data_IF_893697269531
#
_entry.id   IF_893697269531
#
_cell.length_a   1.000
_cell.length_b   1.000
_cell.length_c   1.000
_cell.angle_alpha   90.00
_cell.angle_beta   90.00
_cell.angle_gamma   90.00
#
_symmetry.space_group_name_H-M   'P 1'
#
loop_
_entity.id
_entity.type
_entity.pdbx_description
1 polymer ?
#
# COMPACT_ATOMS: atom_id res chain seq x y z
N UNK A 1 16.05 8.97 -0.02
CA UNK A 1 14.64 8.18 -0.35
C UNK A 1 14.06 9.04 0.62
N UNK A 2 12.68 9.14 -1.23
CA UNK A 2 11.93 10.13 -0.65
C UNK A 2 10.52 9.31 -0.75
N UNK A 3 10.61 8.32 0.24
CA UNK A 3 9.25 7.02 -0.28
C UNK A 3 7.54 7.32 -0.48
N UNK A 4 7.14 7.15 -1.22
CA UNK A 4 5.64 7.64 -1.13
C UNK A 4 4.94 5.90 -1.81
N UNK A 5 3.73 5.86 -1.28
CA UNK A 5 2.75 4.31 -1.41
C UNK A 5 2.00 4.83 -2.23
N UNK A 6 1.85 3.69 -3.67
CA UNK A 6 0.82 3.91 -5.06
C UNK A 6 -0.12 2.45 -4.37
N UNK A 7 -1.41 2.91 -4.26
CA UNK A 7 -2.14 1.75 -4.28
C UNK A 7 -3.28 1.76 -5.21
N UNK A 8 -3.31 0.80 -5.74
CA UNK A 8 -4.69 0.05 -6.67
C UNK A 8 -5.07 -0.41 -6.37
N UNK A 9 -6.66 -0.01 -6.66
CA UNK A 9 -7.86 -0.75 -6.47
C UNK A 9 -8.59 -0.83 -7.94
N UNK A 10 -8.75 -1.74 -8.04
CA UNK A 10 -9.11 -2.33 -9.79
C UNK A 10 -8.30 -1.55 -10.46
N UNK A 11 -9.47 -0.45 -11.37
CA UNK A 11 -8.80 0.51 -12.54
C UNK A 11 -8.82 1.46 -11.27
N UNK A 12 -8.40 2.10 -10.31
CA UNK A 12 -8.37 3.09 -9.48
C UNK A 12 -7.24 3.28 -8.93
N UNK A 13 -5.90 4.21 -9.59
CA UNK A 13 -4.97 4.22 -8.54
C UNK A 13 -4.62 5.60 -8.16
N UNK A 14 -4.20 5.48 -6.46
CA UNK A 14 -3.94 6.18 -6.02
C UNK A 14 -2.76 5.94 -5.18
N UNK A 15 -2.06 7.78 -4.99
CA UNK A 15 -0.62 7.75 -4.13
C UNK A 15 -0.57 8.89 -3.22
N UNK A 16 -0.09 8.35 -2.67
CA UNK A 16 0.35 9.33 -0.89
C UNK A 16 1.43 10.12 -1.08
N UNK A 17 1.18 11.81 -0.20
CA UNK A 17 2.59 12.45 -0.44
C UNK A 17 3.75 11.59 0.16
N UNK A 18 5.24 11.85 -0.59
CA UNK A 18 5.97 11.36 -0.08
C UNK A 18 6.77 11.35 1.15
N UNK A 19 7.59 10.99 2.27
CA UNK A 19 7.88 10.83 3.02
C UNK A 19 9.57 11.63 3.07
N UNK A 20 9.63 12.67 2.86
CA UNK A 20 11.17 13.17 2.51
C UNK A 20 12.20 12.88 4.14
N UNK A 21 11.73 12.44 5.19
CA UNK A 21 12.92 11.69 5.83
C UNK A 21 12.53 10.89 7.21
N UNK A 22 11.79 9.99 6.42
CA UNK A 22 11.12 8.55 7.04
C UNK A 22 12.23 7.58 7.24
N UNK A 23 13.87 7.89 6.63
CA UNK A 23 14.90 6.66 7.32
C UNK A 23 14.37 5.40 6.34
N UNK A 24 14.18 4.21 7.50
CA UNK A 24 14.28 2.73 6.98
C UNK A 24 13.07 2.95 7.41
N UNK A 25 12.41 3.95 8.08
CA UNK A 25 11.05 3.51 8.73
C UNK A 25 9.79 4.90 8.27
N UNK A 26 9.40 4.86 6.98
CA UNK A 26 8.56 5.80 6.15
C UNK A 26 7.45 5.71 6.99
N UNK A 27 6.32 6.99 7.39
CA UNK A 27 5.04 7.25 7.73
C UNK A 27 4.55 7.96 7.19
N UNK A 28 3.24 7.69 6.25
CA UNK A 28 2.51 8.36 5.19
C UNK A 28 1.36 8.25 6.33
N UNK A 29 0.78 8.14 7.12
CA UNK A 29 -0.01 8.49 7.70
C UNK A 29 -1.44 9.05 7.32
N UNK A 30 -1.50 8.46 5.67
CA UNK A 30 -2.60 8.70 4.94
C UNK A 30 -3.73 7.82 4.83
N UNK A 31 -5.04 8.68 5.35
CA UNK A 31 -6.41 7.68 4.49
C UNK A 31 -6.70 7.86 2.72
N UNK A 32 -6.41 6.78 2.41
CA UNK A 32 -7.78 6.45 0.78
C UNK A 32 -8.45 5.84 1.01
N UNK A 33 -9.23 6.63 0.44
CA UNK A 33 -10.86 6.08 -0.03
C UNK A 33 -10.82 6.36 -1.62
N UNK A 34 -11.08 4.31 -1.22
CA UNK A 34 -11.77 3.74 -2.76
C UNK A 34 -12.77 3.24 -2.60
N UNK A 35 -13.40 2.91 -4.01
CA UNK A 35 -14.47 1.90 -3.90
C UNK A 35 -13.76 0.96 -4.90
N UNK A 36 -14.51 -0.29 -4.03
CA UNK A 36 -14.19 -1.34 -4.84
C UNK A 36 -15.50 -2.34 -5.35
N UNK A 37 -15.15 -2.59 -6.57
CA UNK A 37 -15.68 -3.15 -7.68
C UNK A 37 -16.38 -4.46 -7.05
N UNK A 38 -17.24 -4.87 -7.89
CA UNK A 38 -17.96 -6.30 -7.32
C UNK A 38 -16.88 -7.32 -7.99
N UNK A 39 -16.92 -8.15 -6.90
CA UNK A 39 -15.97 -9.59 -7.56
C UNK A 39 -13.75 -8.97 -7.16
N UNK A 40 -13.71 -7.87 -6.40
CA UNK A 40 -12.45 -7.64 -6.03
C UNK A 40 -12.43 -7.43 -4.71
N UNK A 41 -11.53 -8.69 -4.79
CA UNK A 41 -11.32 -9.27 -3.06
C UNK A 41 -9.66 -8.69 -2.68
N UNK A 42 -9.13 -8.16 -4.04
CA UNK A 42 -7.38 -7.73 -3.23
C UNK A 42 -7.46 -6.20 -3.91
N UNK A 43 -6.28 -5.77 -3.24
CA UNK A 43 -5.53 -4.21 -3.92
C UNK A 43 -4.29 -4.93 -3.88
N UNK A 44 -3.08 -3.82 -5.18
CA UNK A 44 -1.78 -3.74 -4.70
C UNK A 44 -1.30 -2.60 -4.45
N UNK A 45 -0.52 -2.60 -3.75
CA UNK A 45 0.73 -1.62 -3.16
C UNK A 45 1.82 -1.61 -3.43
N UNK A 46 2.20 -0.24 -3.89
CA UNK A 46 3.68 -0.20 -4.69
C UNK A 46 4.33 0.93 -3.29
N UNK A 47 5.59 0.90 -3.54
CA UNK A 47 6.35 2.12 -2.77
C UNK A 47 7.65 1.83 -3.45
N UNK A 48 7.24 3.55 -3.63
CA UNK A 48 8.46 4.15 -4.86
C UNK A 48 9.20 5.17 -4.14
N UNK A 49 10.35 5.13 -4.69
CA UNK A 49 11.37 6.13 -4.36
C UNK A 49 10.97 7.40 -5.19
N UNK A 50 11.43 8.45 -5.02
CA UNK A 50 11.24 9.71 -6.02
C UNK A 50 12.73 10.12 -5.95
N UNK A 51 13.03 9.93 -7.18
CA UNK A 51 14.49 10.49 -7.88
C UNK A 51 14.62 11.77 -8.50
N UNK A 52 15.30 13.04 -7.64
CA UNK A 52 15.13 14.11 -8.62
C UNK A 52 15.52 14.40 -9.82
N UNK A 53 16.60 13.28 -10.29
CA UNK A 53 17.07 13.37 -11.84
C UNK A 53 16.80 12.23 -12.77
N UNK A 54 16.09 10.75 -11.98
CA UNK A 54 16.02 9.64 -12.71
C UNK A 54 14.32 9.50 -12.52
N UNK A 55 14.23 7.90 -13.47
CA UNK A 55 12.76 7.81 -13.17
C UNK A 55 12.42 7.50 -11.63
N UNK A 56 11.39 7.54 -11.46
CA UNK A 56 10.60 6.69 -9.62
C UNK A 56 11.50 5.36 -10.08
N UNK A 57 11.92 5.06 -8.63
CA UNK A 57 12.44 3.09 -8.43
C UNK A 57 11.23 2.60 -7.60
N UNK A 58 10.69 1.47 -8.25
CA UNK A 58 9.69 0.79 -7.26
C UNK A 58 10.42 -0.04 -6.62
N UNK A 59 11.01 0.50 -5.55
CA UNK A 59 11.68 -0.77 -4.32
C UNK A 59 10.65 -1.19 -3.03
N UNK A 60 9.64 -1.68 -3.40
CA UNK A 60 8.78 -2.64 -3.06
C UNK A 60 7.44 -2.74 -3.09
N UNK A 61 6.91 -3.91 -2.98
CA UNK A 61 5.57 -3.88 -3.33
C UNK A 61 4.58 -5.20 -2.66
N UNK A 62 3.46 -5.18 -2.48
CA UNK A 62 2.73 -6.17 -1.92
C UNK A 62 1.00 -6.37 -2.25
N UNK A 63 0.51 -7.48 -3.07
CA UNK A 63 -0.25 -7.93 -3.27
C UNK A 63 -1.09 -8.23 -2.15
N UNK A 64 -2.33 -7.07 -1.46
CA UNK A 64 -3.17 -7.31 -0.88
C UNK A 64 -4.31 -7.93 -0.89
N UNK A 65 -4.66 -9.60 0.22
CA UNK A 65 -5.85 -9.81 0.05
C UNK A 65 -6.47 -9.17 0.84
N UNK A 66 -7.30 -9.05 0.64
CA UNK A 66 -8.97 -8.60 2.04
C UNK A 66 -8.84 -9.68 2.52
N UNK A 67 -9.19 -9.33 4.23
CA UNK A 67 -9.75 -10.48 5.12
C UNK A 67 -11.28 -10.40 4.74
N UNK A 68 -11.70 -11.14 5.15
CA UNK A 68 -13.38 -11.90 5.10
C UNK A 68 -14.19 -10.65 6.18
N UNK A 69 -13.49 -10.88 7.30
CA UNK A 69 -13.89 -10.02 8.47
C UNK A 69 -14.06 -8.19 7.89
N UNK A 70 -13.32 -7.87 7.15
CA UNK A 70 -13.32 -6.09 6.38
C UNK A 70 -14.85 -6.29 5.88
N UNK A 71 -15.55 -7.25 5.34
CA UNK A 71 -17.05 -7.57 4.78
C UNK A 71 -18.03 -7.23 5.55
N UNK A 72 -17.57 -7.67 7.01
CA UNK A 72 -19.03 -8.09 8.44
C UNK A 72 -18.61 -6.25 8.49
N UNK A 73 -17.83 -5.52 8.43
CA UNK A 73 -17.75 -4.19 8.93
C UNK A 73 -16.46 -4.35 10.37
N UNK A 74 -15.76 -5.08 10.18
CA UNK A 74 -14.70 -5.21 11.16
C UNK A 74 -13.64 -4.20 10.15
N UNK A 75 -12.79 -3.75 11.24
CA UNK A 75 -11.75 -3.06 11.15
C UNK A 75 -10.52 -3.72 10.79
N UNK A 76 -9.49 -3.85 10.40
CA UNK A 76 -8.25 -5.02 10.31
C UNK A 76 -7.53 -3.32 10.40
N UNK A 77 -6.26 -4.09 11.30
CA UNK A 77 -5.16 -3.63 11.38
C UNK A 77 -3.96 -4.59 11.60
N UNK A 78 -2.74 -4.59 10.84
CA UNK A 78 -2.36 -5.62 10.20
C UNK A 78 -0.95 -5.36 9.44
N UNK A 79 -0.37 -6.08 9.45
CA UNK A 79 1.19 -6.11 9.09
C UNK A 79 1.56 -6.77 7.92
N UNK A 80 1.82 -6.33 6.93
CA UNK A 80 1.95 -6.77 5.36
C UNK A 80 3.06 -7.49 4.41
N UNK A 81 3.58 -8.01 4.80
CA UNK A 81 4.82 -8.51 3.90
C UNK A 81 5.34 -7.29 2.55
N UNK A 82 6.57 -7.30 2.40
CA UNK A 82 6.94 -6.42 1.33
C UNK A 82 7.93 -7.37 0.46
N UNK A 83 7.66 -7.43 -0.88
CA UNK A 83 8.82 -8.00 -2.19
C UNK A 83 8.84 -6.82 -2.30
N UNK A 84 10.13 -7.72 -3.24
CA UNK A 84 10.52 -6.29 -4.38
C UNK A 84 12.30 -7.16 -4.81
N UNK A 85 13.09 -6.68 -5.10
CA UNK A 85 14.18 -6.81 -6.01
C UNK A 85 15.14 -8.14 -4.90
N UNK A 86 14.83 -7.51 -3.86
CA UNK A 86 15.41 -8.93 -2.42
C UNK A 86 14.49 -10.32 -2.70
N UNK A 87 13.63 -10.40 -3.27
CA UNK A 87 12.48 -11.27 -3.58
C UNK A 87 11.41 -11.05 -2.83
N UNK A 88 11.09 -12.31 -2.77
CA UNK A 88 9.57 -12.37 -1.91
C UNK A 88 9.56 -12.19 -0.69
N UNK A 89 8.36 -11.27 0.56
CA UNK A 89 8.37 -11.03 1.46
C UNK A 89 9.96 -10.42 2.32
N UNK A 90 10.95 -10.22 1.83
CA UNK A 90 12.04 -9.83 2.00
C UNK A 90 12.23 -8.37 1.91
N UNK A 91 11.34 -7.29 1.23
CA UNK A 91 12.24 -5.54 1.78
C UNK A 91 11.23 -5.13 3.10
N UNK A 92 10.90 -6.32 4.17
CA UNK A 92 10.27 -5.68 5.21
C UNK A 92 8.73 -5.36 5.42
N UNK A 93 8.09 -4.74 5.74
CA UNK A 93 6.81 -5.34 6.39
C UNK A 93 6.03 -3.48 6.11
N UNK A 94 4.76 -3.36 5.86
CA UNK A 94 4.09 -2.22 6.25
C UNK A 94 2.85 -2.39 6.84
N UNK A 95 2.36 -1.83 7.75
CA UNK A 95 1.29 -1.33 8.42
C UNK A 95 0.12 -0.52 7.62
N UNK A 96 -0.63 -1.31 7.59
CA UNK A 96 -2.24 -1.31 6.96
C UNK A 96 -3.48 -1.07 7.69
N UNK A 97 -4.38 0.04 8.34
CA UNK A 97 -5.76 -0.27 8.90
C UNK A 97 -6.44 0.04 7.36
N UNK A 98 -7.38 -1.08 7.72
CA UNK A 98 -8.62 -1.01 6.33
C UNK A 98 -9.47 -1.29 6.99
N UNK A 99 -10.66 -0.46 6.36
CA UNK A 99 -12.10 -0.91 6.59
C UNK A 99 -13.05 -0.80 5.17
N UNK A 100 -14.19 -1.39 5.26
CA UNK A 100 -15.04 -1.51 4.51
C UNK A 100 -16.31 -1.00 4.57
N UNK A 101 -17.24 0.01 3.42
CA UNK A 101 -18.62 0.50 4.16
C UNK A 101 -18.97 0.02 2.74
N UNK A 102 -20.13 -0.81 3.07
CA UNK A 102 -20.80 -1.09 2.05
C UNK A 102 -21.96 0.30 1.52
N UNK A 103 -21.90 0.74 -0.23
CA UNK A 103 -22.91 1.74 -0.49
C UNK A 103 -24.06 1.36 -0.82
#
# INVERSE_FOLDING_TARGET
>A
MDPYCCVRVGNAVFETPKDTNGGKTPKWNRIINSYLPFGVESFYLQIFDEKAFTADECIAWAHIILPNGIFCGEIIDDWYQLSGQQGEGKEGVINLITSFTPV
#
